data_IF_872246074264
#
_entry.id   IF_872246074264
#
_cell.length_a   1.000
_cell.length_b   1.000
_cell.length_c   1.000
_cell.angle_alpha   90.00
_cell.angle_beta   90.00
_cell.angle_gamma   90.00
#
_symmetry.space_group_name_H-M   'P 1'
#
loop_
_entity.id
_entity.type
_entity.pdbx_description
1 polymer ?
#
# COMPACT_ATOMS: atom_id res chain seq x y z
N UNK A 1 -35.39 -20.58 -0.18
CA UNK A 1 -34.83 -19.55 -1.44
C UNK A 1 -35.89 -19.15 -1.69
N UNK A 2 -37.03 -19.59 -2.03
CA UNK A 2 -38.29 -18.86 -2.36
C UNK A 2 -38.83 -17.45 -1.44
N UNK A 3 -38.73 -18.14 -0.74
CA UNK A 3 -39.60 -17.13 1.00
C UNK A 3 -38.17 -15.63 0.59
N UNK A 4 -36.98 -16.01 0.57
CA UNK A 4 -36.40 -14.84 0.66
C UNK A 4 -36.23 -13.97 -0.21
N UNK A 5 -36.37 -14.23 -1.47
CA UNK A 5 -36.24 -13.78 -2.46
C UNK A 5 -37.69 -12.95 -2.64
N UNK A 6 -38.90 -13.36 -2.36
CA UNK A 6 -40.05 -13.22 -2.06
C UNK A 6 -40.08 -11.80 -1.10
N UNK A 7 -39.03 -11.90 0.44
CA UNK A 7 -38.98 -10.89 1.37
C UNK A 7 -38.64 -9.59 0.94
N UNK A 8 -37.07 -10.06 -0.19
CA UNK A 8 -36.30 -9.04 -0.26
C UNK A 8 -36.77 -8.31 -1.52
N UNK A 9 -37.95 -8.37 -2.55
CA UNK A 9 -38.89 -8.15 -3.58
C UNK A 9 -39.39 -7.31 -3.16
N UNK A 10 -40.08 -7.99 -1.75
CA UNK A 10 -41.48 -6.47 -0.93
C UNK A 10 -40.84 -5.48 -0.32
N UNK A 11 -39.29 -5.42 0.44
CA UNK A 11 -38.75 -4.10 0.67
C UNK A 11 -38.75 -2.71 -0.18
N UNK A 12 -39.36 -2.01 1.50
CA UNK A 12 -39.67 -1.17 0.48
C UNK A 12 -38.73 -0.26 1.44
N UNK A 13 -38.26 1.33 1.07
CA UNK A 13 -37.84 2.55 1.62
C UNK A 13 -38.37 3.02 2.64
N UNK A 14 -38.17 3.00 4.08
CA UNK A 14 -38.68 3.60 4.86
C UNK A 14 -38.25 5.06 5.29
N UNK A 15 -37.74 5.53 4.65
CA UNK A 15 -36.96 6.71 4.75
C UNK A 15 -35.59 6.54 6.07
N UNK A 16 -34.82 7.39 6.19
CA UNK A 16 -33.37 7.16 7.04
C UNK A 16 -32.84 5.94 6.48
N UNK A 17 -31.14 6.34 7.97
CA UNK A 17 -30.57 4.95 7.67
C UNK A 17 -30.35 5.06 8.92
N UNK A 18 -30.64 3.78 9.61
CA UNK A 18 -29.83 3.36 11.10
C UNK A 18 -29.17 2.42 11.05
N UNK A 19 -27.60 2.54 10.84
CA UNK A 19 -27.03 1.48 10.63
C UNK A 19 -26.56 1.13 12.06
N UNK A 20 -26.42 1.70 13.06
CA UNK A 20 -26.23 0.65 14.50
C UNK A 20 -27.07 0.08 14.96
N UNK A 21 -28.76 0.38 14.68
CA UNK A 21 -30.06 -0.56 15.21
C UNK A 21 -29.60 -1.86 14.24
N UNK A 22 -29.14 -1.63 12.94
CA UNK A 22 -28.96 -2.47 11.70
C UNK A 22 -28.15 -3.78 11.96
N UNK A 23 -27.06 -3.29 12.41
CA UNK A 23 -25.77 -4.09 12.98
C UNK A 23 -26.13 -4.46 14.37
N UNK A 24 -26.47 -3.99 15.41
CA UNK A 24 -27.30 -4.45 16.63
C UNK A 24 -28.14 -5.39 16.93
N UNK A 25 -28.92 -5.35 15.66
CA UNK A 25 -29.91 -6.27 15.63
C UNK A 25 -29.25 -8.07 14.47
N UNK A 26 -28.43 -7.62 13.79
CA UNK A 26 -28.31 -8.46 12.96
C UNK A 26 -26.92 -9.46 14.02
N UNK A 27 -25.77 -8.60 14.80
CA UNK A 27 -25.36 -9.29 15.34
C UNK A 27 -25.79 -10.16 16.49
N UNK A 28 -26.84 -9.57 17.24
CA UNK A 28 -27.74 -10.28 18.06
C UNK A 28 -28.52 -11.87 17.51
N UNK A 29 -28.68 -12.08 16.65
CA UNK A 29 -28.39 -13.29 15.36
C UNK A 29 -27.21 -13.77 15.10
N UNK A 30 -26.10 -13.70 15.63
CA UNK A 30 -25.24 -14.25 15.44
C UNK A 30 -24.89 -15.11 16.72
N UNK A 31 -24.30 -16.57 16.21
CA UNK A 31 -23.75 -17.65 17.31
C UNK A 31 -22.34 -18.69 17.25
N UNK A 32 -22.20 -18.60 18.08
CA UNK A 32 -20.93 -19.51 18.67
C UNK A 32 -20.69 -20.64 17.49
N UNK A 33 -19.02 -20.86 17.72
CA UNK A 33 -19.33 -22.02 16.62
C UNK A 33 -17.95 -22.21 15.21
N UNK A 34 -19.11 -20.99 14.59
CA UNK A 34 -18.32 -21.14 13.19
C UNK A 34 -18.27 -19.49 12.72
N UNK A 35 -17.26 -19.22 11.24
CA UNK A 35 -17.40 -18.26 11.29
C UNK A 35 -18.36 -17.52 10.62
N UNK A 36 -18.97 -15.95 10.81
CA UNK A 36 -20.28 -15.72 10.52
C UNK A 36 -19.93 -14.49 9.91
N UNK A 37 -20.15 -14.20 8.34
CA UNK A 37 -20.05 -13.71 7.62
C UNK A 37 -21.37 -12.31 8.16
N UNK A 38 -21.05 -10.95 7.75
CA UNK A 38 -21.83 -10.19 8.05
C UNK A 38 -21.48 -9.09 7.15
N UNK A 39 -22.39 -8.86 5.95
CA UNK A 39 -22.30 -8.27 4.30
C UNK A 39 -22.99 -6.81 5.19
N UNK A 40 -22.41 -5.80 5.02
CA UNK A 40 -23.18 -4.55 5.81
C UNK A 40 -23.04 -3.85 4.19
N UNK A 41 -24.18 -3.21 3.35
CA UNK A 41 -24.18 -2.32 1.92
C UNK A 41 -25.16 -0.70 2.72
N UNK A 42 -24.44 0.18 2.34
CA UNK A 42 -25.07 1.35 2.57
C UNK A 42 -24.83 2.37 1.55
N UNK A 43 -25.03 3.47 1.09
CA UNK A 43 -25.36 4.02 0.28
C UNK A 43 -25.21 5.72 1.09
N UNK A 44 -25.25 5.43 1.89
CA UNK A 44 -25.40 6.59 2.76
C UNK A 44 -25.05 6.83 4.34
N UNK A 45 -24.77 7.61 5.21
CA UNK A 45 -24.48 8.24 6.76
C UNK A 45 -25.84 7.97 7.16
N UNK A 46 -25.26 7.31 8.81
CA UNK A 46 -26.25 7.59 9.85
C UNK A 46 -27.10 8.94 9.96
N UNK A 47 -28.52 8.32 9.20
CA UNK A 47 -29.42 9.76 9.65
C UNK A 47 -30.48 9.73 10.81
N UNK A 48 -30.67 8.36 11.04
CA UNK A 48 -31.57 7.88 12.80
C UNK A 48 -30.72 7.17 13.44
N UNK A 49 -31.48 6.84 14.77
CA UNK A 49 -30.76 6.42 15.61
C UNK A 49 -29.79 6.97 16.31
N UNK A 50 -28.44 6.42 16.89
CA UNK A 50 -26.83 6.52 16.80
C UNK A 50 -26.11 7.00 15.87
N UNK A 51 -25.60 8.23 15.73
CA UNK A 51 -24.94 9.03 14.37
C UNK A 51 -23.41 9.00 14.62
N UNK A 52 -22.81 9.15 15.88
CA UNK A 52 -21.73 8.86 16.42
C UNK A 52 -20.54 7.77 16.01
N UNK A 53 -20.06 7.99 14.70
CA UNK A 53 -19.27 7.07 14.32
C UNK A 53 -18.46 5.87 15.66
N UNK A 54 -18.02 6.90 16.68
CA UNK A 54 -17.14 6.28 17.70
C UNK A 54 -17.74 5.31 18.51
N UNK A 55 -19.70 5.73 18.26
CA UNK A 55 -20.46 4.71 19.74
C UNK A 55 -20.58 4.38 18.50
N UNK A 56 -20.70 4.33 17.46
CA UNK A 56 -21.40 2.72 16.47
C UNK A 56 -20.31 2.19 16.63
N UNK A 57 -19.38 2.15 15.75
CA UNK A 57 -18.20 1.41 16.39
C UNK A 57 -17.96 0.48 18.01
N UNK A 58 -18.04 1.49 18.97
CA UNK A 58 -17.55 0.65 20.48
C UNK A 58 -19.13 -0.33 20.11
N UNK A 59 -20.22 0.21 20.15
CA UNK A 59 -21.17 -1.10 19.96
C UNK A 59 -21.34 -2.34 19.40
N UNK A 60 -20.68 -2.24 17.89
CA UNK A 60 -20.37 -3.06 17.34
C UNK A 60 -19.01 -3.92 17.83
N UNK A 61 -18.28 -3.16 18.62
CA UNK A 61 -16.81 -4.10 19.13
C UNK A 61 -17.63 -5.07 20.58
N UNK A 62 -18.28 -4.69 21.21
CA UNK A 62 -19.47 -5.04 22.13
C UNK A 62 -20.12 -5.94 21.70
N UNK A 63 -20.81 -6.08 21.00
CA UNK A 63 -21.66 -6.97 20.43
C UNK A 63 -20.93 -8.21 19.77
N UNK A 64 -19.89 -7.93 18.71
CA UNK A 64 -19.69 -9.00 17.68
C UNK A 64 -18.85 -9.74 18.48
N UNK A 65 -18.98 -11.13 18.38
CA UNK A 65 -18.28 -12.21 18.99
C UNK A 65 -16.82 -12.12 18.08
N UNK A 66 -15.89 -12.99 18.60
CA UNK A 66 -14.86 -13.43 17.73
C UNK A 66 -15.19 -14.25 16.56
N UNK A 67 -15.81 -15.04 16.09
CA UNK A 67 -16.57 -15.72 15.45
C UNK A 67 -17.17 -14.57 13.93
N UNK A 68 -17.36 -13.42 14.55
CA UNK A 68 -17.65 -11.82 13.86
C UNK A 68 -16.51 -11.68 12.66
N UNK A 69 -17.26 -11.97 11.21
CA UNK A 69 -16.46 -11.34 9.75
C UNK A 69 -17.19 -10.59 9.32
N UNK A 70 -16.97 -8.78 9.22
CA UNK A 70 -17.77 -7.62 8.80
C UNK A 70 -17.03 -7.59 7.65
N UNK A 71 -17.74 -7.18 6.36
CA UNK A 71 -18.36 -7.14 5.50
C UNK A 71 -18.61 -5.71 4.97
N UNK A 72 -17.87 -4.56 4.83
CA UNK A 72 -18.85 -3.80 4.56
C UNK A 72 -19.07 -3.12 3.00
N UNK A 73 -19.94 -2.66 2.37
CA UNK A 73 -20.20 -1.96 0.85
C UNK A 73 -20.40 -0.71 1.03
N UNK A 74 -19.83 0.24 0.40
CA UNK A 74 -20.25 1.90 0.42
C UNK A 74 -20.43 2.03 -0.93
N UNK A 75 -21.33 2.79 -1.43
CA UNK A 75 -21.88 2.96 -2.73
C UNK A 75 -22.24 4.36 -2.76
N UNK A 76 -21.21 4.38 -4.28
CA UNK A 76 -21.46 6.47 -3.85
C UNK A 76 -20.41 7.13 -3.58
N UNK A 77 -20.78 8.00 -2.90
CA UNK A 77 -19.72 9.07 -1.87
C UNK A 77 -20.41 9.73 -0.51
N UNK A 78 -21.71 9.51 -0.40
CA UNK A 78 -22.21 9.75 0.69
C UNK A 78 -22.50 8.80 1.93
N UNK A 79 -20.98 8.25 1.79
CA UNK A 79 -20.89 7.03 3.18
C UNK A 79 -19.98 7.63 3.90
N UNK A 80 -20.02 6.69 5.01
CA UNK A 80 -18.92 7.12 6.46
C UNK A 80 -17.56 5.95 6.03
N UNK A 81 -16.40 6.16 5.65
CA UNK A 81 -15.53 5.77 5.30
C UNK A 81 -14.88 5.33 6.49
N UNK A 82 -14.83 5.99 7.13
CA UNK A 82 -14.02 5.83 8.90
C UNK A 82 -14.36 4.65 9.48
N UNK A 83 -16.22 5.26 9.26
CA UNK A 83 -17.41 3.54 10.33
C UNK A 83 -17.12 2.99 9.91
N UNK A 84 -16.98 2.37 8.10
CA UNK A 84 -17.24 1.40 7.25
C UNK A 84 -15.83 0.49 7.12
N UNK A 85 -14.50 1.35 7.32
CA UNK A 85 -13.31 1.22 7.01
C UNK A 85 -12.71 0.32 8.86
N UNK A 86 -13.02 0.56 10.14
CA UNK A 86 -12.98 0.79 11.43
C UNK A 86 -13.88 -0.58 11.31
N UNK A 87 -15.20 -1.01 11.17
CA UNK A 87 -15.64 -2.15 11.41
C UNK A 87 -15.04 -3.28 10.86
N UNK A 88 -14.88 -3.03 9.69
CA UNK A 88 -14.53 -4.27 8.76
C UNK A 88 -13.15 -4.86 9.27
N UNK A 89 -12.31 -3.91 9.50
CA UNK A 89 -10.90 -4.45 9.64
C UNK A 89 -11.06 -4.62 11.69
N UNK A 90 -11.78 -4.06 12.43
CA UNK A 90 -11.54 -4.71 14.03
C UNK A 90 -12.34 -6.07 14.00
N UNK A 91 -13.07 -6.65 12.46
CA UNK A 91 -13.50 -7.86 12.78
C UNK A 91 -13.19 -8.67 11.32
N UNK A 92 -11.87 -8.74 11.23
CA UNK A 92 -11.60 -9.48 9.67
C UNK A 92 -12.36 -9.70 8.72
N UNK A 93 -12.54 -8.62 8.59
CA UNK A 93 -13.36 -8.38 6.88
C UNK A 93 -12.90 -7.14 6.24
N UNK A 94 -13.01 -6.64 5.31
CA UNK A 94 -12.46 -5.78 4.25
C UNK A 94 -14.31 -4.57 3.84
N UNK A 95 -13.76 -3.59 3.64
CA UNK A 95 -14.31 -2.32 2.63
C UNK A 95 -14.40 -2.37 1.76
N UNK A 96 -15.38 -2.16 0.76
CA UNK A 96 -15.71 -1.99 -0.59
C UNK A 96 -16.18 -1.09 -0.58
N UNK A 97 -15.53 -0.01 -1.65
CA UNK A 97 -16.10 1.47 -2.16
C UNK A 97 -16.59 1.07 -3.51
N UNK A 98 -18.09 1.37 -4.13
CA UNK A 98 -18.53 1.39 -5.51
C UNK A 98 -18.55 2.74 -6.01
N UNK A 99 -17.77 3.00 -6.89
CA UNK A 99 -18.41 4.56 -7.40
C UNK A 99 -19.64 4.63 -8.49
N UNK A 100 -20.17 5.50 -8.39
CA UNK A 100 -21.61 6.12 -8.75
C UNK A 100 -21.49 5.42 -10.60
N UNK A 101 -20.21 5.60 -10.93
CA UNK A 101 -20.02 4.99 -12.64
C UNK A 101 -19.95 3.05 -12.36
N UNK A 102 -19.63 3.20 -11.59
CA UNK A 102 -19.43 1.39 -11.00
C UNK A 102 -20.20 0.10 -11.06
N UNK A 103 -20.49 -1.02 -11.51
CA UNK A 103 -21.67 -1.67 -11.18
C UNK A 103 -21.19 -2.38 -9.83
N UNK A 104 -22.23 -2.31 -8.55
CA UNK A 104 -22.65 -2.65 -7.60
C UNK A 104 -22.29 -4.37 -7.73
N UNK A 105 -23.51 -4.88 -8.85
CA UNK A 105 -23.52 -6.26 -8.74
C UNK A 105 -21.96 -6.71 -9.31
N UNK A 106 -21.12 -6.39 -10.16
CA UNK A 106 -19.92 -6.77 -10.53
C UNK A 106 -19.43 -7.04 -8.58
N UNK A 107 -19.24 -5.57 -8.13
CA UNK A 107 -18.56 -5.76 -7.00
C UNK A 107 -18.84 -6.84 -5.74
N UNK A 108 -19.91 -6.64 -5.86
CA UNK A 108 -20.73 -7.87 -4.93
C UNK A 108 -20.47 -9.84 -5.37
N UNK A 109 -20.69 -9.95 -6.79
CA UNK A 109 -20.80 -11.02 -6.90
C UNK A 109 -19.24 -11.51 -6.82
N UNK A 110 -18.62 -10.47 -7.52
CA UNK A 110 -17.00 -11.10 -7.27
C UNK A 110 -16.69 -11.17 -5.57
N UNK A 111 -17.22 -10.67 -4.90
CA UNK A 111 -16.91 -10.86 -3.59
C UNK A 111 -17.76 -11.51 -2.38
N UNK A 112 -19.02 -12.24 -3.10
CA UNK A 112 -19.46 -13.61 -2.89
C UNK A 112 -18.45 -14.88 -3.36
N UNK A 113 -18.49 -14.65 -4.46
CA UNK A 113 -17.32 -15.63 -4.97
C UNK A 113 -16.23 -16.44 -4.16
N UNK A 114 -15.47 -14.92 -3.83
CA UNK A 114 -14.37 -15.15 -3.16
C UNK A 114 -14.67 -16.01 -1.90
N UNK A 115 -15.50 -15.44 -0.79
CA UNK A 115 -15.71 -15.70 0.31
C UNK A 115 -16.39 -16.83 0.50
N UNK A 116 -17.47 -17.53 -0.11
CA UNK A 116 -18.25 -18.48 -0.66
C UNK A 116 -17.61 -19.88 -0.14
N UNK A 117 -16.42 -20.10 0.45
CA UNK A 117 -16.17 -21.23 0.59
C UNK A 117 -15.11 -21.22 1.27
N UNK A 118 -15.30 -20.62 2.25
CA UNK A 118 -14.06 -20.77 3.93
C UNK A 118 -13.05 -21.99 3.88
N UNK A 119 -12.14 -22.22 3.74
CA UNK A 119 -11.58 -23.42 4.00
C UNK A 119 -10.52 -23.28 5.49
N UNK A 120 -10.05 -22.35 6.13
CA UNK A 120 -9.48 -22.27 7.45
C UNK A 120 -9.76 -21.00 7.88
N UNK A 121 -10.13 -20.88 8.62
CA UNK A 121 -10.38 -19.63 9.36
C UNK A 121 -9.34 -19.36 10.57
N UNK A 122 -9.32 -18.32 11.16
CA UNK A 122 -8.25 -17.79 12.74
C UNK A 122 -7.10 -18.19 11.76
N UNK A 123 -6.38 -17.63 10.68
CA UNK A 123 -5.30 -18.21 10.14
C UNK A 123 -4.40 -17.09 11.06
N UNK A 124 -3.16 -18.31 10.95
CA UNK A 124 -1.96 -17.58 12.52
C UNK A 124 -0.68 -18.69 11.50
N UNK A 125 0.29 -18.15 11.58
CA UNK A 125 2.03 -18.28 11.06
C UNK A 125 2.82 -18.29 12.07
N UNK A 126 3.14 -19.55 12.57
CA UNK A 126 4.80 -19.85 13.70
C UNK A 126 5.56 -19.55 12.41
N UNK A 127 6.80 -19.02 12.50
CA UNK A 127 8.16 -18.99 12.02
C UNK A 127 9.18 -19.71 12.49
N UNK A 128 9.19 -20.49 13.74
CA UNK A 128 10.09 -21.05 14.64
C UNK A 128 10.59 -20.28 15.33
N UNK A 129 12.28 -20.82 15.17
CA UNK A 129 13.21 -19.37 15.49
C UNK A 129 13.62 -18.16 14.89
N UNK A 130 13.05 -18.13 13.69
CA UNK A 130 13.39 -16.97 12.98
C UNK A 130 12.42 -16.24 13.16
N UNK A 131 12.98 -14.83 13.54
CA UNK A 131 12.80 -13.86 14.45
C UNK A 131 11.59 -12.46 12.76
N UNK A 132 10.81 -12.54 12.81
CA UNK A 132 10.12 -12.22 12.41
C UNK A 132 9.12 -11.02 12.12
N UNK A 133 9.17 -9.58 11.81
CA UNK A 133 8.55 -8.68 11.90
C UNK A 133 8.05 -7.76 10.47
N UNK A 134 7.13 -6.41 11.11
CA UNK A 134 6.73 -6.17 10.13
C UNK A 134 5.48 -6.66 9.27
N UNK A 135 4.90 -8.21 9.55
CA UNK A 135 4.36 -8.83 8.81
C UNK A 135 2.94 -8.55 8.07
N UNK A 136 2.22 -8.36 6.92
CA UNK A 136 1.40 -7.88 6.25
C UNK A 136 0.25 -9.04 5.20
N UNK A 137 -0.74 -9.31 5.10
CA UNK A 137 -1.73 -7.95 6.09
C UNK A 137 -1.67 -8.40 7.29
N UNK A 138 -2.20 -7.53 7.98
CA UNK A 138 -2.49 -7.77 9.76
C UNK A 138 -3.86 -7.57 10.04
N UNK A 139 -4.62 -8.10 10.68
CA UNK A 139 -4.25 -9.52 10.93
C UNK A 139 -4.76 -10.28 9.84
N UNK A 140 -3.78 -11.31 9.73
CA UNK A 140 -4.74 -12.12 8.61
C UNK A 140 -5.74 -12.70 8.22
N UNK A 141 -6.66 -12.57 6.97
CA UNK A 141 -7.41 -13.02 6.67
C UNK A 141 -7.73 -14.50 6.47
N UNK A 142 -8.73 -14.90 6.85
CA UNK A 142 -9.55 -16.31 6.22
C UNK A 142 -9.64 -16.73 4.73
N UNK A 143 -9.00 -18.02 4.88
CA UNK A 143 -8.64 -18.68 3.41
C UNK A 143 -9.59 -19.09 3.16
N UNK A 144 -9.76 -19.13 1.62
CA UNK A 144 -11.07 -19.32 0.63
C UNK A 144 -10.52 -20.25 -0.27
N UNK A 145 -11.66 -20.89 -0.76
CA UNK A 145 -11.05 -22.21 -2.11
C UNK A 145 -11.15 -21.04 -3.11
N UNK A 146 -9.51 -21.49 -3.81
CA UNK A 146 -9.63 -20.89 -4.97
C UNK A 146 -8.93 -19.36 -4.29
N UNK A 147 -8.86 -18.74 -3.71
CA UNK A 147 -8.09 -17.81 -3.21
C UNK A 147 -6.99 -18.33 -2.82
N UNK A 148 -5.42 -17.05 -2.60
CA UNK A 148 -4.06 -16.74 -2.15
C UNK A 148 -4.09 -16.01 -0.71
N UNK A 149 -3.46 -16.05 0.43
CA UNK A 149 -3.10 -15.41 1.00
C UNK A 149 -1.50 -15.13 0.88
N UNK A 150 -0.97 -14.06 0.30
CA UNK A 150 0.41 -13.89 0.15
C UNK A 150 0.52 -12.96 1.42
N UNK A 151 1.44 -13.70 2.27
CA UNK A 151 2.13 -12.73 3.50
C UNK A 151 3.40 -12.43 3.12
N UNK A 152 3.79 -11.29 3.33
CA UNK A 152 4.98 -10.64 3.60
C UNK A 152 5.67 -10.09 4.71
N UNK A 153 6.74 -10.16 4.70
CA UNK A 153 7.43 -9.39 5.83
C UNK A 153 8.76 -9.21 5.92
N UNK A 154 9.41 -8.96 7.32
CA UNK A 154 10.80 -9.06 7.13
C UNK A 154 12.03 -9.88 8.42
N UNK A 155 12.69 -9.93 8.26
CA UNK A 155 13.52 -11.17 9.14
C UNK A 155 14.62 -10.47 9.42
N UNK A 156 15.11 -10.51 10.70
CA UNK A 156 16.52 -10.24 10.81
C UNK A 156 17.70 -11.42 10.99
N UNK A 157 17.59 -13.15 11.47
CA UNK A 157 18.49 -13.64 11.23
C UNK A 157 18.03 -14.34 10.14
N UNK A 158 18.99 -15.02 9.09
CA UNK A 158 18.98 -15.69 7.93
C UNK A 158 18.66 -17.42 8.55
N UNK A 159 18.58 -18.11 7.86
CA UNK A 159 18.71 -19.71 8.86
C UNK A 159 17.10 -20.42 8.32
N UNK A 160 17.46 -22.04 8.47
CA UNK A 160 16.23 -23.11 8.51
C UNK A 160 15.44 -22.88 9.54
N UNK A 161 14.16 -23.26 9.23
CA UNK A 161 13.37 -23.26 9.99
C UNK A 161 12.22 -23.66 9.94
N UNK A 162 11.25 -24.38 11.25
CA UNK A 162 9.90 -25.13 10.53
C UNK A 162 8.70 -24.14 10.37
N UNK A 163 8.07 -23.94 9.67
CA UNK A 163 7.05 -23.18 9.50
C UNK A 163 5.90 -23.99 9.82
N UNK A 164 4.70 -23.40 10.68
CA UNK A 164 3.50 -23.84 11.35
C UNK A 164 2.48 -22.98 10.59
N UNK A 165 1.76 -22.98 9.82
CA UNK A 165 0.37 -22.54 9.40
C UNK A 165 -0.74 -23.05 10.70
N UNK A 166 -1.19 -22.42 10.75
CA UNK A 166 -2.54 -23.12 12.53
C UNK A 166 -3.67 -22.23 11.75
N UNK A 167 -4.92 -22.96 11.80
CA UNK A 167 -6.16 -22.17 11.61
C UNK A 167 -7.16 -23.62 11.80
N UNK A 168 -8.64 -22.91 11.69
CA UNK A 168 -9.76 -23.56 12.17
C UNK A 168 -10.44 -23.74 10.89
N UNK A 169 -10.49 -25.22 10.53
CA UNK A 169 -11.87 -26.08 9.27
C UNK A 169 -12.69 -26.68 9.59
N UNK A 170 -13.74 -26.80 9.54
CA UNK A 170 -14.84 -27.17 9.75
C UNK A 170 -15.35 -26.99 11.08
N UNK A 171 -14.67 -26.15 12.24
CA UNK A 171 -14.91 -26.03 13.19
C UNK A 171 -13.60 -26.79 14.49
N UNK A 172 -12.95 -27.48 13.96
CA UNK A 172 -11.64 -28.30 14.34
C UNK A 172 -10.26 -27.50 14.16
N UNK A 173 -9.39 -27.29 14.84
CA UNK A 173 -8.43 -26.70 14.77
C UNK A 173 -7.62 -28.04 13.75
N UNK A 174 -6.69 -27.10 13.08
CA UNK A 174 -6.01 -27.34 11.69
C UNK A 174 -4.32 -27.26 12.05
N UNK A 175 -3.31 -27.85 11.87
CA UNK A 175 -2.06 -27.38 11.40
C UNK A 175 -1.46 -28.34 10.14
N UNK A 176 -0.44 -26.98 9.53
CA UNK A 176 0.21 -27.90 8.51
C UNK A 176 1.59 -27.16 8.93
N UNK A 177 2.88 -28.01 9.11
CA UNK A 177 4.55 -28.25 9.28
C UNK A 177 4.67 -28.02 7.68
N UNK A 178 5.49 -27.09 7.51
CA UNK A 178 6.19 -26.71 6.48
C UNK A 178 7.73 -26.89 6.88
N UNK A 179 8.79 -27.90 6.54
CA UNK A 179 10.19 -28.45 7.27
C UNK A 179 10.87 -27.63 6.27
N UNK A 180 12.13 -27.49 6.40
CA UNK A 180 13.41 -26.95 5.66
C UNK A 180 12.97 -26.05 4.89
N UNK A 181 12.57 -24.65 5.70
CA UNK A 181 12.31 -23.47 5.33
C UNK A 181 13.46 -22.41 5.45
N UNK A 182 14.20 -22.63 4.05
CA UNK A 182 15.72 -21.43 4.57
C UNK A 182 15.20 -20.10 4.46
N UNK A 183 15.70 -19.32 5.06
CA UNK A 183 15.54 -17.86 5.31
C UNK A 183 17.21 -17.33 4.66
N UNK A 184 16.70 -16.84 3.79
CA UNK A 184 18.53 -16.23 3.09
C UNK A 184 19.41 -15.11 3.78
N UNK A 185 20.35 -15.04 3.81
CA UNK A 185 21.29 -13.42 4.12
C UNK A 185 20.69 -12.52 3.09
N UNK A 186 20.71 -12.74 1.82
CA UNK A 186 20.85 -11.88 0.67
C UNK A 186 20.21 -12.16 -0.12
N UNK A 187 19.44 -11.79 -1.26
CA UNK A 187 19.14 -11.82 -2.38
C UNK A 187 18.10 -12.37 -2.36
N UNK A 188 16.79 -12.57 -3.72
CA UNK A 188 15.37 -13.05 -3.55
C UNK A 188 15.23 -12.18 -4.70
N UNK A 189 13.73 -12.12 -4.96
CA UNK A 189 13.14 -11.56 -6.14
C UNK A 189 13.01 -9.85 -5.74
N UNK A 190 13.95 -8.82 -6.63
CA UNK A 190 13.86 -7.49 -6.15
C UNK A 190 12.09 -6.76 -5.79
N UNK A 191 11.14 -7.43 -6.28
CA UNK A 191 10.49 -6.77 -6.15
C UNK A 191 9.59 -7.21 -4.71
N UNK A 192 10.07 -8.14 -4.11
CA UNK A 192 9.19 -8.21 -2.76
C UNK A 192 9.93 -7.10 -1.57
N UNK A 193 10.89 -6.52 -1.68
CA UNK A 193 11.13 -5.32 -0.90
C UNK A 193 10.02 -3.90 -0.98
N UNK A 194 9.89 -4.20 -2.31
CA UNK A 194 8.89 -2.93 -2.76
C UNK A 194 7.33 -3.66 -2.51
N UNK A 195 6.72 -4.33 -2.85
CA UNK A 195 5.47 -5.36 -2.34
C UNK A 195 5.56 -5.05 -0.45
N UNK A 196 6.50 -5.41 -0.23
CA UNK A 196 6.64 -5.77 1.64
C UNK A 196 6.29 -3.69 1.74
N UNK A 197 7.18 -3.14 1.41
CA UNK A 197 6.87 -1.46 1.74
C UNK A 197 5.26 -0.81 1.03
N UNK A 198 4.84 -0.99 -0.60
CA UNK A 198 3.32 -0.99 -0.42
C UNK A 198 2.43 -1.08 0.75
N UNK A 199 2.49 -2.38 0.66
CA UNK A 199 1.20 -3.02 2.27
C UNK A 199 1.64 -2.35 3.85
N UNK A 200 3.27 -2.28 3.85
CA UNK A 200 3.57 -1.26 5.09
C UNK A 200 2.93 0.39 5.04
N UNK A 201 3.35 1.03 4.35
CA UNK A 201 2.48 2.39 3.72
C UNK A 201 0.85 2.29 3.71
N UNK A 202 0.37 1.07 3.09
CA UNK A 202 -1.12 0.80 3.27
C UNK A 202 -1.69 0.69 4.39
N UNK A 203 -1.17 0.19 5.04
CA UNK A 203 -1.45 0.26 6.70
C UNK A 203 -1.12 0.66 7.68
N UNK A 204 0.04 1.93 7.79
CA UNK A 204 0.00 3.37 7.90
C UNK A 204 -0.69 3.82 7.98
N UNK A 205 -1.30 4.39 6.49
CA UNK A 205 -2.13 5.48 5.96
C UNK A 205 -3.60 5.02 6.56
N UNK A 206 -4.08 3.69 6.47
CA UNK A 206 -4.78 2.91 7.44
C UNK A 206 -4.72 3.29 8.81
N UNK A 207 -4.18 3.59 9.66
CA UNK A 207 -3.89 3.58 10.76
C UNK A 207 -4.06 5.06 11.01
N UNK A 208 -3.44 5.95 10.39
CA UNK A 208 -3.49 7.45 10.48
C UNK A 208 -5.15 7.73 10.11
N UNK A 209 -5.70 7.40 9.49
CA UNK A 209 -6.57 7.69 9.12
C UNK A 209 -7.85 7.36 10.61
N UNK A 210 -7.48 6.22 10.60
CA UNK A 210 -8.33 5.58 11.63
C UNK A 210 -8.16 6.20 13.17
N UNK A 211 -6.94 6.47 13.55
CA UNK A 211 -6.15 6.97 14.64
C UNK A 211 -5.62 8.27 15.14
N UNK A 212 -5.41 8.86 13.60
CA UNK A 212 -4.69 10.33 13.67
C UNK A 212 -3.13 10.21 12.85
N UNK A 213 -3.31 10.93 12.68
CA UNK A 213 -1.58 11.30 12.02
C UNK A 213 -0.24 11.70 13.20
N UNK A 214 0.49 11.13 13.43
CA UNK A 214 1.64 11.06 14.98
C UNK A 214 3.03 11.36 13.09
N UNK A 215 3.75 11.97 13.96
CA UNK A 215 4.81 12.48 13.16
C UNK A 215 5.55 11.23 12.91
N UNK A 216 5.65 10.05 14.12
CA UNK A 216 6.28 8.64 13.56
C UNK A 216 5.84 7.98 12.21
N UNK A 217 4.48 7.89 12.39
CA UNK A 217 3.56 7.28 11.53
C UNK A 217 4.17 7.82 9.68
N UNK A 218 4.02 9.14 9.55
CA UNK A 218 4.31 10.20 8.49
C UNK A 218 5.73 9.80 8.25
N UNK A 219 6.87 9.65 8.74
CA UNK A 219 8.17 9.91 8.90
C UNK A 219 8.63 8.40 8.11
N UNK A 220 7.97 7.70 9.02
CA UNK A 220 7.89 5.59 8.38
C UNK A 220 7.32 6.07 7.28
N UNK A 221 5.80 6.85 7.03
CA UNK A 221 5.66 6.25 5.16
C UNK A 221 6.54 7.49 3.88
N UNK A 222 7.23 8.48 4.56
CA UNK A 222 8.36 9.15 4.19
C UNK A 222 9.45 8.28 3.64
N UNK A 223 9.86 7.72 4.72
CA UNK A 223 10.96 6.86 4.40
C UNK A 223 11.22 5.77 3.59
N UNK A 224 10.10 4.94 3.85
CA UNK A 224 9.51 4.07 2.73
C UNK A 224 9.27 4.53 1.71
N UNK A 225 8.33 5.46 0.96
CA UNK A 225 8.34 6.22 -0.26
C UNK A 225 9.24 6.52 -0.60
N UNK A 226 10.24 7.29 0.04
CA UNK A 226 11.55 7.74 -0.30
C UNK A 226 12.29 6.43 -0.79
N UNK A 227 12.73 5.60 -0.23
CA UNK A 227 13.36 4.65 -0.54
C UNK A 227 13.09 3.29 -1.20
N UNK A 228 11.73 3.25 -1.82
CA UNK A 228 10.73 2.54 -2.54
C UNK A 228 10.55 2.46 -3.85
N UNK A 229 10.47 4.52 -3.99
CA UNK A 229 9.97 4.99 -4.93
C UNK A 229 8.30 4.72 -5.00
N UNK A 230 7.32 4.78 -4.02
CA UNK A 230 6.16 4.88 -3.99
C UNK A 230 5.79 6.16 -3.61
N UNK A 231 4.62 6.60 -4.53
CA UNK A 231 3.78 7.60 -4.34
C UNK A 231 3.01 7.71 -3.32
N UNK A 232 2.75 8.74 -2.57
CA UNK A 232 2.13 8.99 -1.18
C UNK A 232 1.77 10.28 -1.36
N UNK A 233 0.33 10.49 -0.44
CA UNK A 233 -0.57 11.91 -0.32
C UNK A 233 1.17 12.24 0.83
N UNK A 234 1.79 12.02 1.54
CA UNK A 234 3.39 12.79 2.19
C UNK A 234 3.92 12.88 1.27
N UNK A 235 4.19 12.42 0.07
CA UNK A 235 5.33 12.59 -0.72
C UNK A 235 5.09 12.72 -2.29
N UNK A 236 5.29 13.80 -2.84
CA UNK A 236 5.50 14.08 -4.42
C UNK A 236 6.83 13.46 -4.67
N UNK A 237 6.79 13.04 -6.19
CA UNK A 237 7.70 12.69 -7.01
C UNK A 237 7.79 13.75 -8.24
N UNK A 238 6.83 14.58 -8.00
CA UNK A 238 6.85 15.44 -9.31
C UNK A 238 8.24 16.68 -9.08
N UNK A 239 8.63 17.03 -10.54
CA UNK A 239 9.74 18.30 -10.74
C UNK A 239 8.01 19.21 -10.62
N UNK A 240 7.77 20.06 -9.71
CA UNK A 240 7.82 21.87 -10.11
C UNK A 240 8.77 22.36 -10.33
N UNK A 241 8.82 23.85 -10.76
CA UNK A 241 10.07 24.60 -10.97
C UNK A 241 10.56 24.94 -9.46
N UNK A 242 10.30 24.52 -9.00
CA UNK A 242 11.38 24.63 -7.56
C UNK A 242 11.78 23.47 -7.22
N UNK A 243 13.83 23.10 -7.73
CA UNK A 243 13.96 22.33 -7.04
C UNK A 243 14.37 21.33 -5.82
N UNK A 244 13.75 22.22 -5.21
CA UNK A 244 13.77 21.83 -3.85
C UNK A 244 12.30 20.30 -3.44
N UNK A 245 11.78 20.20 -4.17
CA UNK A 245 10.76 18.98 -3.80
C UNK A 245 11.46 17.37 -3.59
N UNK A 246 12.11 17.45 -4.13
CA UNK A 246 13.00 16.06 -4.44
C UNK A 246 13.89 15.85 -3.48
N UNK A 247 14.60 17.03 -2.64
CA UNK A 247 15.62 16.83 -1.79
C UNK A 247 14.93 16.16 -0.40
N UNK A 248 15.77 15.59 0.68
CA UNK A 248 15.59 14.93 2.29
C UNK A 248 14.13 16.10 2.55
N UNK A 249 14.95 17.43 2.59
CA UNK A 249 14.32 18.56 3.41
C UNK A 249 13.26 18.85 2.90
N UNK A 250 13.30 19.09 1.30
CA UNK A 250 11.99 19.37 1.02
C UNK A 250 10.62 18.74 0.88
N UNK A 251 10.92 17.31 0.52
CA UNK A 251 10.31 16.08 0.93
C UNK A 251 9.53 16.10 2.38
N UNK A 252 10.18 15.87 3.45
CA UNK A 252 9.72 16.92 4.92
C UNK A 252 8.86 17.63 5.18
N UNK A 253 9.29 18.95 4.16
CA UNK A 253 8.69 20.23 4.45
C UNK A 253 6.81 19.91 3.55
N UNK A 254 7.00 19.34 2.76
CA UNK A 254 5.99 18.56 1.89
C UNK A 254 5.00 18.20 3.18
N UNK A 255 5.98 16.96 3.31
CA UNK A 255 5.24 16.26 4.71
C UNK A 255 4.45 16.93 5.84
N UNK A 256 5.39 17.64 6.10
CA UNK A 256 4.97 18.46 7.66
C UNK A 256 3.91 19.51 7.27
N UNK A 257 3.63 19.98 5.55
CA UNK A 257 2.53 20.67 5.33
C UNK A 257 1.33 19.62 4.97
N UNK A 258 1.15 19.14 4.21
CA UNK A 258 0.50 17.75 4.55
C UNK A 258 -0.31 17.30 5.80
N UNK A 259 0.52 17.18 6.56
CA UNK A 259 0.22 16.81 7.97
C UNK A 259 -0.52 17.78 8.77
N UNK A 260 0.18 19.32 8.57
CA UNK A 260 -0.29 20.74 9.34
C UNK A 260 -1.63 20.83 8.67
N UNK A 261 -1.48 20.70 6.77
CA UNK A 261 -3.25 20.34 6.36
C UNK A 261 -4.17 19.74 7.02
N UNK A 262 -3.36 18.41 7.46
CA UNK A 262 -4.63 17.22 7.62
C UNK A 262 -5.51 18.33 8.89
N UNK A 263 -7.02 18.00 8.84
CA UNK A 263 -8.00 18.05 10.36
C UNK A 263 -7.29 16.76 11.09
N UNK A 264 -7.32 17.37 12.43
CA UNK A 264 -7.33 16.94 13.73
C UNK A 264 -7.71 15.47 13.13
N UNK A 265 -7.53 14.27 13.94
CA UNK A 265 -8.19 13.10 13.91
C UNK A 265 -10.08 13.13 14.34
N UNK A 266 -10.69 12.61 13.61
CA UNK A 266 -11.95 13.18 13.84
C UNK A 266 -12.58 14.32 13.18
N UNK A 267 -11.98 14.64 12.77
CA UNK A 267 -12.44 16.35 11.65
C UNK A 267 -12.20 15.77 10.21
N UNK A 268 -11.35 15.28 9.55
CA UNK A 268 -11.21 14.53 8.73
C UNK A 268 -12.53 14.51 7.99
N UNK A 269 -13.16 15.02 6.68
CA UNK A 269 -14.34 14.44 6.23
C UNK A 269 -14.08 13.28 6.34
N UNK A 270 -15.29 12.46 6.99
CA UNK A 270 -15.01 10.49 6.25
C UNK A 270 -16.29 10.71 5.19
N UNK A 271 -16.96 11.38 4.85
CA UNK A 271 -17.76 11.08 3.63
C UNK A 271 -17.20 12.17 2.41
N UNK A 272 -17.95 12.05 1.67
CA UNK A 272 -17.59 12.75 0.03
C UNK A 272 -16.38 12.04 -0.89
N UNK A 273 -16.36 12.61 -1.84
CA UNK A 273 -15.64 11.94 -3.17
C UNK A 273 -14.46 11.89 -2.77
N UNK A 274 -13.80 12.84 -1.99
CA UNK A 274 -12.28 12.66 -1.67
C UNK A 274 -12.12 11.59 -0.44
N UNK A 275 -12.60 11.42 0.06
CA UNK A 275 -13.05 10.64 1.26
C UNK A 275 -12.57 8.82 0.92
N UNK A 276 -13.73 8.58 -0.27
CA UNK A 276 -14.29 7.30 -0.82
C UNK A 276 -12.94 7.30 -1.76
N UNK A 277 -12.33 8.30 -2.39
CA UNK A 277 -11.02 7.71 -3.33
C UNK A 277 -9.32 7.57 -2.82
N UNK A 278 -9.66 8.43 -1.05
CA UNK A 278 -8.69 8.06 -0.34
C UNK A 278 -8.76 6.67 0.23
N UNK A 279 -10.10 6.37 0.82
CA UNK A 279 -10.29 4.54 1.08
C UNK A 279 -10.34 3.52 0.28
N UNK A 280 -9.79 3.77 -1.65
CA UNK A 280 -9.56 2.91 -2.41
C UNK A 280 -8.60 2.79 -2.21
N UNK A 281 -7.75 4.04 -2.55
CA UNK A 281 -6.65 4.23 -3.11
C UNK A 281 -5.41 3.55 -1.97
N UNK A 282 -5.65 3.55 -0.30
CA UNK A 282 -5.72 3.01 1.00
C UNK A 282 -5.69 1.37 0.50
N UNK A 283 -6.72 1.16 0.48
CA UNK A 283 -6.90 0.08 0.41
C UNK A 283 -6.25 -1.10 -0.82
N UNK A 284 -5.86 -0.55 -1.66
CA UNK A 284 -5.47 -1.13 -2.96
C UNK A 284 -3.79 -1.16 -2.44
N UNK A 285 -3.62 -0.34 -1.49
CA UNK A 285 -1.93 -0.37 -1.26
C UNK A 285 -1.65 -1.87 -0.51
N UNK A 286 -2.80 -1.69 0.73
CA UNK A 286 -2.98 -2.45 1.38
C UNK A 286 -3.00 -4.00 1.20
N UNK A 287 -3.82 -4.38 0.50
CA UNK A 287 -4.21 -5.38 -0.03
C UNK A 287 -3.25 -5.74 -1.53
N UNK A 288 -2.40 -5.24 -2.14
CA UNK A 288 -1.38 -4.70 -2.82
C UNK A 288 -1.12 -6.47 -3.13
N UNK A 289 -1.07 -7.38 -3.98
CA UNK A 289 -1.01 -8.21 -4.32
C UNK A 289 0.71 -8.50 -5.12
N UNK A 290 1.08 -7.30 -6.03
CA UNK A 290 2.07 -7.20 -6.94
C UNK A 290 2.91 -5.90 -6.22
N UNK A 291 3.92 -6.04 -6.80
CA UNK A 291 4.86 -4.49 -6.65
C UNK A 291 4.14 -3.48 -6.98
N UNK A 292 3.98 -1.95 -6.66
CA UNK A 292 3.60 -1.36 -7.80
C UNK A 292 4.37 -0.68 -8.40
N UNK A 293 4.76 -0.81 -10.14
CA UNK A 293 5.47 -0.13 -10.89
C UNK A 293 5.45 1.55 -10.70
N UNK A 294 6.35 1.79 -10.80
CA UNK A 294 6.83 3.75 -11.03
C UNK A 294 7.22 3.39 -11.65
N UNK A 295 7.14 3.45 -13.03
CA UNK A 295 7.98 3.55 -14.33
C UNK A 295 7.96 4.93 -14.89
N UNK A 296 8.45 6.05 -15.29
CA UNK A 296 8.01 6.80 -15.82
C UNK A 296 9.44 7.39 -16.52
N UNK A 297 9.06 8.52 -17.43
CA UNK A 297 10.10 9.18 -17.64
C UNK A 297 11.17 10.07 -16.82
N UNK A 298 10.58 10.31 -15.82
CA UNK A 298 11.36 11.10 -14.47
C UNK A 298 11.68 9.91 -13.43
N UNK A 299 11.02 8.95 -12.85
CA UNK A 299 11.18 8.05 -11.76
C UNK A 299 11.18 6.73 -12.41
N UNK A 300 12.38 5.85 -11.94
CA UNK A 300 12.62 5.00 -12.49
C UNK A 300 12.75 3.82 -11.01
N UNK A 301 12.47 2.72 -11.31
CA UNK A 301 12.79 1.73 -10.03
C UNK A 301 13.88 0.41 -10.72
N UNK A 302 14.89 0.24 -9.92
CA UNK A 302 15.83 -0.97 -10.39
C UNK A 302 16.07 -1.76 -9.13
N UNK A 303 15.97 -2.56 -8.84
CA UNK A 303 16.01 -3.63 -7.70
C UNK A 303 15.35 -3.04 -6.46
N UNK A 304 15.60 -2.80 -5.88
CA UNK A 304 14.82 -2.45 -4.27
C UNK A 304 15.39 -0.49 -3.94
N UNK A 305 15.78 -0.11 -5.19
CA UNK A 305 15.80 1.71 -5.01
C UNK A 305 15.02 2.03 -6.06
N UNK A 306 15.16 3.36 -6.00
CA UNK A 306 14.46 4.13 -6.96
C UNK A 306 15.36 5.35 -7.23
N UNK A 307 15.16 5.85 -8.45
CA UNK A 307 15.97 6.92 -8.94
C UNK A 307 15.24 7.75 -9.98
N UNK A 308 15.27 9.18 -9.39
CA UNK A 308 15.24 10.27 -10.02
C UNK A 308 15.76 11.07 -11.21
N UNK A 309 15.04 10.89 -12.45
CA UNK A 309 15.79 11.92 -13.26
C UNK A 309 15.84 13.27 -12.78
N UNK A 310 16.55 13.92 -12.86
CA UNK A 310 16.89 15.38 -13.31
C UNK A 310 18.30 15.78 -13.49
N UNK A 311 18.17 16.94 -14.65
CA UNK A 311 18.87 17.92 -15.33
C UNK A 311 19.93 16.72 -15.63
N UNK A 312 19.33 15.77 -16.44
CA UNK A 312 20.15 14.54 -16.96
C UNK A 312 20.99 13.61 -16.54
N UNK A 313 20.89 13.80 -14.99
CA UNK A 313 21.42 12.52 -13.78
C UNK A 313 20.45 11.85 -13.00
N UNK A 314 20.78 10.19 -13.43
CA UNK A 314 20.30 9.90 -12.43
C UNK A 314 20.49 9.67 -11.35
N UNK A 315 19.14 10.39 -9.89
CA UNK A 315 19.90 10.22 -8.48
C UNK A 315 18.83 9.26 -8.13
N UNK A 316 19.97 8.39 -7.32
CA UNK A 316 19.13 7.80 -6.34
C UNK A 316 18.07 8.09 -4.88
N UNK A 317 17.31 8.11 -4.82
CA UNK A 317 15.65 8.84 -4.10
C UNK A 317 16.53 9.24 -2.93
N UNK A 318 17.49 8.35 -1.70
CA UNK A 318 17.89 8.45 -0.81
C UNK A 318 19.30 8.98 -1.01
N UNK A 319 19.54 9.54 -1.92
CA UNK A 319 20.63 10.49 -2.13
C UNK A 319 20.72 12.01 -1.07
N UNK A 320 21.83 12.11 -0.07
CA UNK A 320 21.63 13.58 0.38
C UNK A 320 22.60 14.16 0.42
N UNK A 321 23.09 15.18 -0.12
CA UNK A 321 24.38 15.68 -0.55
C UNK A 321 24.88 16.64 0.88
N UNK A 322 24.23 17.17 1.72
CA UNK A 322 24.20 17.57 3.05
C UNK A 322 25.19 16.49 4.25
N UNK A 323 24.70 15.36 3.99
CA UNK A 323 24.97 13.69 5.03
C UNK A 323 25.66 13.56 4.31
N UNK A 324 25.76 12.87 2.93
CA UNK A 324 27.03 11.98 3.10
C UNK A 324 28.27 12.33 1.53
N UNK A 325 29.21 11.54 2.38
CA UNK A 325 30.50 11.93 1.52
C UNK A 325 30.16 11.51 -0.06
N UNK A 326 30.91 11.48 -1.12
CA UNK A 326 30.06 11.71 -2.58
C UNK A 326 32.05 11.32 -3.18
N UNK A 327 31.91 10.05 -3.54
CA UNK A 327 33.03 9.53 -4.25
C UNK A 327 32.54 9.92 -6.01
N UNK A 328 33.58 11.15 -6.35
CA UNK A 328 33.24 11.09 -8.09
C UNK A 328 34.47 10.06 -8.58
N UNK A 329 33.47 9.23 -9.78
CA UNK A 329 34.20 7.95 -10.14
C UNK A 329 34.01 8.08 -11.30
N UNK A 330 35.43 8.02 -12.10
CA UNK A 330 35.11 8.34 -13.53
C UNK A 330 34.59 7.05 -14.55
N UNK A 331 33.82 6.95 -15.31
CA UNK A 331 32.90 5.94 -16.23
C UNK A 331 34.70 5.21 -17.21
N UNK A 332 34.57 3.99 -16.61
CA UNK A 332 35.33 3.23 -17.53
C UNK A 332 36.49 3.09 -16.55
N UNK A 333 36.61 3.60 -15.41
CA UNK A 333 37.78 3.58 -14.79
C UNK A 333 38.55 2.24 -14.07
N UNK A 334 39.33 1.82 -13.13
CA UNK A 334 38.91 0.62 -12.40
C UNK A 334 38.32 0.74 -11.20
N UNK A 335 38.03 1.69 -10.81
CA UNK A 335 36.50 1.90 -9.26
C UNK A 335 35.70 1.40 -10.02
N UNK A 336 35.35 1.84 -11.19
CA UNK A 336 34.07 1.54 -11.58
C UNK A 336 34.10 0.44 -12.28
N UNK A 337 35.02 -0.28 -12.49
CA UNK A 337 34.73 -1.99 -12.47
C UNK A 337 34.42 -2.94 -11.43
N UNK A 338 35.61 -2.12 -10.31
CA UNK A 338 35.65 -2.57 -8.78
C UNK A 338 33.67 -2.54 -8.13
N UNK A 339 33.06 -1.70 -8.62
CA UNK A 339 31.76 -1.36 -8.04
C UNK A 339 30.80 -2.51 -8.51
N UNK A 340 31.03 -3.01 -10.09
CA UNK A 340 30.29 -3.26 -10.63
C UNK A 340 30.48 -4.99 -10.71
N UNK A 341 31.59 -5.43 -10.15
CA UNK A 341 32.23 -6.63 -9.32
C UNK A 341 31.81 -7.21 -7.92
N UNK A 342 31.57 -5.99 -7.15
CA UNK A 342 30.85 -5.65 -5.80
C UNK A 342 29.90 -6.20 -5.46
N UNK A 343 28.57 -6.04 -6.76
CA UNK A 343 27.35 -6.71 -6.52
C UNK A 343 26.93 -6.34 -8.05
N UNK A 344 26.15 -7.56 -8.17
CA UNK A 344 24.87 -8.13 -9.54
C UNK A 344 24.31 -6.27 -9.56
N UNK A 345 23.83 -5.85 -8.40
CA UNK A 345 22.52 -4.46 -8.58
C UNK A 345 23.75 -3.51 -9.07
N UNK A 346 24.98 -3.49 -9.27
CA UNK A 346 25.79 -2.16 -9.24
C UNK A 346 25.54 -1.64 -10.97
N UNK A 347 25.72 -3.20 -11.99
CA UNK A 347 25.58 -2.87 -13.54
C UNK A 347 23.82 -2.56 -13.90
N UNK A 348 23.16 -2.53 -12.97
CA UNK A 348 22.17 -2.29 -13.40
C UNK A 348 21.57 -0.87 -13.19
N UNK A 349 21.71 -0.23 -11.84
CA UNK A 349 22.19 1.20 -11.27
C UNK A 349 22.61 1.81 -12.47
N UNK A 350 24.07 1.25 -13.31
CA UNK A 350 24.66 1.95 -13.70
C UNK A 350 24.18 1.89 -15.32
N UNK A 351 23.47 0.96 -15.47
CA UNK A 351 22.45 1.20 -16.68
C UNK A 351 21.24 2.18 -16.87
N UNK A 352 20.86 3.15 -16.03
CA UNK A 352 19.96 4.01 -16.07
C UNK A 352 20.62 5.08 -17.07
N UNK A 353 21.51 5.19 -17.03
CA UNK A 353 23.01 6.31 -18.18
C UNK A 353 24.07 6.44 -17.87
N UNK A 354 24.37 7.58 -18.70
CA UNK A 354 25.68 7.96 -18.57
C UNK A 354 26.00 8.88 -17.22
N UNK A 355 24.98 9.57 -16.59
CA UNK A 355 25.71 10.47 -15.44
C UNK A 355 24.12 9.56 -14.30
N UNK A 356 25.07 8.99 -12.98
CA UNK A 356 24.47 8.40 -12.19
C UNK A 356 24.57 8.84 -10.89
N UNK A 357 24.31 9.17 -9.70
CA UNK A 357 24.77 8.89 -8.69
C UNK A 357 23.98 7.77 -7.42
N UNK A 358 24.73 7.10 -7.03
CA UNK A 358 24.12 5.67 -6.15
C UNK A 358 24.61 5.91 -5.24
N UNK A 359 23.56 5.66 -4.30
CA UNK A 359 23.77 5.27 -2.46
C UNK A 359 23.70 4.35 -2.14
N UNK A 360 25.41 3.99 -1.70
CA UNK A 360 25.83 2.43 -0.93
C UNK A 360 26.03 2.60 0.09
N UNK A 361 26.03 2.00 1.33
CA UNK A 361 26.45 1.94 2.79
C UNK A 361 26.82 3.43 3.06
N UNK A 362 25.98 4.24 2.80
CA UNK A 362 26.08 5.85 3.71
C UNK A 362 27.00 6.41 2.32
N UNK A 363 26.95 5.97 2.36
CA UNK A 363 28.23 6.78 0.58
C UNK A 363 27.50 6.92 -0.54
N UNK A 364 27.72 8.35 -1.43
CA UNK A 364 27.39 8.30 -2.61
C UNK A 364 28.25 8.60 -3.48
N UNK A 365 28.22 7.68 -4.82
CA UNK A 365 28.83 7.52 -6.10
C UNK A 365 28.34 7.61 -7.15
N UNK A 366 29.04 9.38 -7.75
CA UNK A 366 28.58 10.10 -8.53
C UNK A 366 29.93 9.50 -9.93
N UNK A 367 29.15 8.91 -11.02
CA UNK A 367 29.45 8.33 -12.19
C UNK A 367 29.85 9.91 -13.02
N UNK A 368 30.93 9.84 -13.36
CA UNK A 368 31.28 11.46 -14.49
C UNK A 368 32.10 10.43 -15.67
N UNK A 369 31.67 10.96 -16.84
CA UNK A 369 32.31 11.40 -17.79
C UNK A 369 33.19 12.09 -18.15
N UNK A 370 34.08 11.49 -18.38
CA UNK A 370 35.35 12.70 -18.93
C UNK A 370 35.34 12.91 -20.14
N UNK A 371 34.23 13.94 -20.36
CA UNK A 371 34.75 14.51 -22.00
C UNK A 371 35.75 15.27 -22.52
N UNK A 372 37.03 14.94 -22.00
CA UNK A 372 38.00 15.50 -22.61
C UNK A 372 38.91 17.03 -22.03
N UNK A 373 39.26 16.83 -20.54
CA UNK A 373 40.45 17.38 -20.31
C UNK A 373 39.88 19.23 -20.29
N UNK A 374 38.74 19.96 -19.21
CA UNK A 374 39.07 21.17 -19.10
C UNK A 374 37.74 21.62 -18.35
N UNK A 375 38.55 21.63 -16.80
CA UNK A 375 38.01 22.40 -16.07
C UNK A 375 36.11 21.71 -15.65
N UNK A 376 36.19 20.97 -14.51
CA UNK A 376 34.31 21.24 -13.96
C UNK A 376 33.35 21.53 -14.57
N UNK A 377 32.34 21.22 -13.98
CA UNK A 377 31.15 21.49 -13.22
C UNK A 377 31.34 21.02 -11.57
N UNK A 378 31.63 21.87 -10.96
CA UNK A 378 31.54 22.11 -9.75
C UNK A 378 30.34 21.29 -9.20
N UNK A 379 30.19 20.31 -8.61
CA UNK A 379 29.02 19.79 -7.61
C UNK A 379 27.86 21.46 -7.37
N UNK A 380 26.98 20.60 -7.60
CA UNK A 380 26.45 22.22 -7.82
C UNK A 380 26.36 22.46 -6.02
N UNK A 381 26.84 23.34 -6.08
CA UNK A 381 26.30 24.29 -4.52
C UNK A 381 25.13 24.98 -4.17
N UNK A 382 24.27 24.71 -3.25
CA UNK A 382 22.94 25.14 -3.47
C UNK A 382 23.21 26.87 -3.28
N UNK A 383 23.07 27.68 -4.16
CA UNK A 383 23.02 29.10 -3.57
C UNK A 383 21.35 29.47 -3.65
N UNK A 384 20.61 29.73 -2.35
CA UNK A 384 19.68 30.82 -2.35
C UNK A 384 19.82 31.77 -2.68
N UNK A 385 18.85 32.47 -4.04
CA UNK A 385 18.49 34.15 -3.83
C UNK A 385 17.41 34.28 -2.29
N UNK A 386 17.77 34.83 -1.86
CA UNK A 386 16.71 35.90 -0.72
C UNK A 386 16.13 36.42 -1.65
N UNK A 387 14.61 36.02 -1.97
CA UNK A 387 13.65 37.30 -2.89
C UNK A 387 12.22 37.64 -1.91
N UNK A 388 12.52 38.61 -0.96
CA UNK A 388 11.64 39.09 -0.56
C UNK A 388 10.08 39.06 -1.13
N UNK A 389 8.91 38.41 -0.59
CA UNK A 389 7.99 39.04 -0.54
C UNK A 389 6.83 39.02 -2.03
N UNK A 390 6.17 37.97 -2.21
CA UNK A 390 4.31 38.66 -2.57
C UNK A 390 3.60 37.09 -2.79
N UNK A 391 2.67 37.05 -2.00
CA UNK A 391 1.76 35.97 -1.93
C UNK A 391 0.69 35.99 -3.43
N UNK A 392 0.50 35.01 -3.98
CA UNK A 392 -0.64 34.73 -4.56
C UNK A 392 -1.68 33.74 -4.03
N UNK A 393 -2.85 33.69 -3.72
CA UNK A 393 -3.80 33.23 -3.10
C UNK A 393 -3.89 31.26 -3.53
N UNK A 394 -4.58 30.52 -2.92
CA UNK A 394 -4.73 29.32 -3.44
C UNK A 394 -5.99 29.31 -3.70
N UNK A 395 -5.87 28.34 -5.61
CA UNK A 395 -6.91 27.93 -5.98
C UNK A 395 -6.57 26.67 -7.01
N UNK A 396 -7.50 25.52 -6.75
CA UNK A 396 -7.36 24.89 -7.88
C UNK A 396 -6.39 23.34 -7.95
N UNK A 397 -6.59 22.49 -6.66
CA UNK A 397 -6.75 21.05 -6.90
C UNK A 397 -7.16 20.29 -7.63
N UNK A 398 -7.25 20.23 -9.07
CA UNK A 398 -7.61 19.26 -9.76
C UNK A 398 -7.10 18.27 -10.90
N UNK A 399 -6.52 17.62 -10.83
CA UNK A 399 -6.08 16.79 -11.87
C UNK A 399 -5.11 15.74 -11.16
N UNK A 400 -5.61 14.57 -11.26
CA UNK A 400 -4.61 13.18 -11.04
C UNK A 400 -3.90 12.94 -12.56
N UNK A 401 -2.56 12.48 -11.91
CA UNK A 401 -1.69 12.57 -13.17
C UNK A 401 -2.23 11.11 -13.74
N UNK A 402 -1.60 10.90 -15.53
CA UNK A 402 -1.96 10.58 -16.44
C UNK A 402 -1.91 8.50 -16.26
N UNK A 403 -1.04 8.50 -15.13
CA UNK A 403 -0.51 7.25 -14.81
C UNK A 403 -1.32 6.10 -13.92
N UNK A 404 -2.38 6.81 -13.09
CA UNK A 404 -3.42 6.79 -12.41
C UNK A 404 -4.57 6.29 -13.23
N UNK A 405 -4.84 7.10 -14.35
CA UNK A 405 -5.97 6.46 -15.66
C UNK A 405 -5.56 5.32 -16.51
N UNK A 406 -4.35 4.99 -16.34
CA UNK A 406 -3.72 3.75 -17.30
C UNK A 406 -4.00 2.20 -16.29
N UNK A 407 -4.30 2.11 -15.19
CA UNK A 407 -4.24 1.31 -14.48
C UNK A 407 -5.64 0.94 -14.59
N UNK A 408 -6.72 2.32 -14.18
CA UNK A 408 -8.37 1.71 -14.00
C UNK A 408 -9.32 1.36 -15.51
N UNK A 409 -8.27 1.31 -16.62
CA UNK A 409 -8.71 0.88 -17.98
C UNK A 409 -8.87 -0.44 -18.79
N UNK A 410 -8.22 -1.27 -18.29
CA UNK A 410 -8.18 -2.52 -18.96
C UNK A 410 -8.76 -3.39 -18.80
N UNK A 411 -9.49 -4.04 -19.70
CA UNK A 411 -10.51 -4.74 -20.09
C UNK A 411 -10.06 -5.84 -19.36
N UNK A 412 -10.65 -6.84 -18.70
CA UNK A 412 -10.58 -8.74 -18.32
C UNK A 412 -11.17 -9.26 -19.44
N UNK A 413 -10.52 -9.92 -20.60
CA UNK A 413 -10.88 -11.17 -21.34
C UNK A 413 -9.54 -11.82 -21.81
N UNK A 414 -9.88 -12.96 -21.34
CA UNK A 414 -8.67 -14.18 -22.21
C UNK A 414 -7.40 -14.45 -22.29
N UNK A 415 -7.39 -15.60 -21.20
CA UNK A 415 -6.28 -16.48 -21.52
C UNK A 415 -5.40 -17.21 -20.62
N UNK A 416 -5.89 -17.72 -19.38
CA UNK A 416 -5.13 -17.97 -18.61
C UNK A 416 -4.67 -19.52 -19.03
N UNK A 417 -5.03 -20.10 -20.26
CA UNK A 417 -4.42 -20.95 -20.92
C UNK A 417 -3.29 -21.86 -21.60
N UNK A 418 -2.67 -20.18 -21.97
CA UNK A 418 -1.49 -20.22 -22.98
C UNK A 418 -0.03 -19.83 -22.24
N UNK A 419 -0.54 -18.86 -20.62
CA UNK A 419 0.89 -18.87 -20.01
C UNK A 419 1.85 -19.55 -19.49
N UNK A 420 0.78 -21.06 -19.21
CA UNK A 420 1.69 -22.48 -18.50
C UNK A 420 2.45 -22.76 -19.76
N UNK A 421 2.78 -22.65 -21.02
CA UNK A 421 3.67 -23.71 -21.88
C UNK A 421 4.77 -22.31 -22.40
N UNK A 422 4.78 -21.31 -22.39
CA UNK A 422 5.52 -20.62 -22.95
C UNK A 422 6.96 -20.21 -21.59
N UNK A 423 6.52 -20.14 -20.73
CA UNK A 423 7.52 -20.29 -19.31
C UNK A 423 8.45 -21.84 -19.13
N UNK A 424 8.62 -22.80 -19.94
CA UNK A 424 9.28 -24.09 -19.49
C UNK A 424 10.07 -24.11 -20.85
N UNK A 425 9.76 -23.38 -22.06
CA UNK A 425 10.91 -23.85 -23.28
C UNK A 425 12.22 -22.26 -23.25
N UNK A 426 11.98 -21.65 -22.17
CA UNK A 426 13.15 -19.97 -22.05
C UNK A 426 14.42 -20.77 -21.06
N UNK A 427 14.37 -21.61 -20.85
CA UNK A 427 15.25 -21.90 -19.15
C UNK A 427 16.16 -23.15 -20.05
N UNK A 428 16.22 -23.73 -21.26
CA UNK A 428 17.08 -24.87 -22.16
C UNK A 428 17.72 -24.07 -22.92
N UNK A 429 19.11 -23.54 -22.66
CA UNK A 429 20.09 -23.06 -23.29
C UNK A 429 20.62 -22.28 -22.82
#
# INVERSE_FOLDING_TARGET
APKAKTFVSGLRAGGGTNIGRALEETLAQTTEGRPQFVILLTDGLATEGEKRTERIIERVDDLASGAVRIFAFGVGYEVNTLLLDTISQRHHGTSVYVRPDEELERALSSFYEKISRPVLADVAVEFGDVRVEDTYPYPLPDLFAGSQIVLVGRYRNPGDTTLTLRGTGNGRPISYVFEDVHFRERGGADFIPRLWATRKIGHLLTQIRLEGAEKELVDEIVALSVRYGIVTPYTSFLIDETEDALTADGRRVLAMRELASQPAPGVAPASGAGAVEKAIVQGSLREADVAVRSEGEVLRTVGAKAFVLHNGIWTDTTFEASKMPVERVPFGSERYFALLESSSEWGRYLALGRHVIVVAEGRAYQIVVDESGQSEPEAPRPTYPVVQGHTPSATSATELPLAVRALLSMPPTRGLGQLLMALLEALGD
#
